data_IF_326468278836
#
_entry.id   IF_326468278836
#
_cell.length_a   1.000
_cell.length_b   1.000
_cell.length_c   1.000
_cell.angle_alpha   90.00
_cell.angle_beta   90.00
_cell.angle_gamma   90.00
#
_symmetry.space_group_name_H-M   'P 1'
#
loop_
_entity.id
_entity.type
_entity.pdbx_description
1 polymer ?
#
# COMPACT_ATOMS: atom_id res chain seq x y z
N UNK A 1 -24.53 -31.38 -17.64
CA UNK A 1 -23.47 -31.80 -17.73
C UNK A 1 -22.80 -30.69 -19.12
N UNK A 2 -23.49 -31.03 -20.20
CA UNK A 2 -23.10 -30.55 -21.71
C UNK A 2 -23.61 -28.92 -21.39
N UNK A 3 -24.74 -28.59 -20.55
CA UNK A 3 -24.84 -26.90 -20.52
C UNK A 3 -23.92 -26.16 -20.25
N UNK A 4 -23.11 -26.82 -19.01
CA UNK A 4 -22.68 -26.35 -17.53
C UNK A 4 -20.78 -25.75 -18.77
N UNK A 5 -20.77 -27.26 -19.78
CA UNK A 5 -19.06 -27.41 -20.11
C UNK A 5 -19.85 -26.56 -21.35
N UNK A 6 -20.84 -26.28 -22.11
CA UNK A 6 -21.22 -24.70 -23.07
C UNK A 6 -20.60 -23.52 -22.56
N UNK A 7 -21.44 -23.53 -21.00
CA UNK A 7 -21.38 -22.31 -20.63
C UNK A 7 -20.15 -21.51 -20.61
N UNK A 8 -19.10 -23.16 -20.01
CA UNK A 8 -17.46 -22.49 -19.70
C UNK A 8 -16.91 -22.38 -21.08
N UNK A 9 -17.50 -22.97 -22.01
CA UNK A 9 -16.46 -23.28 -23.65
C UNK A 9 -16.83 -21.29 -23.85
N UNK A 10 -18.13 -20.90 -23.62
CA UNK A 10 -18.63 -19.63 -24.16
C UNK A 10 -17.73 -18.25 -23.68
N UNK A 11 -18.28 -18.52 -21.68
CA UNK A 11 -17.80 -17.46 -21.27
C UNK A 11 -16.53 -17.78 -20.24
N UNK A 12 -16.01 -18.78 -20.20
CA UNK A 12 -14.98 -18.91 -19.98
C UNK A 12 -13.65 -17.89 -19.88
N UNK A 13 -13.29 -17.77 -20.94
CA UNK A 13 -12.56 -17.08 -21.12
C UNK A 13 -13.06 -15.03 -20.65
N UNK A 14 -14.27 -15.20 -21.26
CA UNK A 14 -14.96 -13.60 -20.23
C UNK A 14 -14.60 -13.99 -19.00
N UNK A 15 -14.79 -14.62 -17.97
CA UNK A 15 -15.05 -14.36 -16.79
C UNK A 15 -13.46 -14.54 -15.94
N UNK A 16 -12.11 -15.36 -16.61
CA UNK A 16 -11.09 -14.85 -16.51
C UNK A 16 -10.96 -13.82 -16.88
N UNK A 17 -10.39 -13.20 -17.70
CA UNK A 17 -10.76 -11.73 -17.88
C UNK A 17 -10.96 -11.05 -16.89
N UNK A 18 -12.47 -11.25 -16.39
CA UNK A 18 -12.96 -10.31 -15.03
C UNK A 18 -12.33 -10.70 -14.13
N UNK A 19 -11.57 -11.97 -13.63
CA UNK A 19 -11.43 -12.13 -12.54
C UNK A 19 -9.90 -11.61 -12.42
N UNK A 20 -9.31 -11.70 -13.51
CA UNK A 20 -7.73 -10.93 -13.35
C UNK A 20 -7.63 -9.47 -14.00
N UNK A 21 -8.52 -8.58 -14.10
CA UNK A 21 -9.08 -6.87 -14.37
C UNK A 21 -9.51 -6.95 -12.73
N UNK A 22 -10.21 -7.65 -11.67
CA UNK A 22 -11.01 -7.17 -10.32
C UNK A 22 -9.35 -7.53 -9.28
N UNK A 23 -8.69 -8.58 -9.92
CA UNK A 23 -7.55 -8.83 -8.75
C UNK A 23 -6.21 -7.54 -9.21
N UNK A 24 -6.07 -7.33 -10.26
CA UNK A 24 -4.97 -6.43 -10.73
C UNK A 24 -5.45 -5.04 -10.47
N UNK A 25 -7.30 -4.63 -10.09
CA UNK A 25 -7.69 -3.32 -9.49
C UNK A 25 -8.07 -3.08 -8.19
N UNK A 26 -6.90 -4.27 -7.80
CA UNK A 26 -7.11 -3.93 -6.07
C UNK A 26 -7.76 -4.95 -5.46
N UNK A 27 -9.04 -5.68 -5.90
CA UNK A 27 -9.71 -6.43 -5.40
C UNK A 27 -9.32 -7.44 -4.75
N UNK A 28 -9.56 -8.21 -3.85
CA UNK A 28 -8.44 -9.03 -2.67
C UNK A 28 -9.32 -10.55 -3.27
N UNK A 29 -9.29 -10.80 -4.89
CA UNK A 29 -9.94 -12.28 -5.54
C UNK A 29 -8.68 -12.94 -5.85
N UNK A 30 -8.43 -14.23 -5.54
CA UNK A 30 -7.37 -15.21 -6.44
C UNK A 30 -7.40 -15.40 -7.56
N UNK A 31 -6.95 -14.63 -9.09
CA UNK A 31 -6.67 -14.85 -9.73
C UNK A 31 -5.91 -16.00 -10.00
N UNK A 32 -4.81 -15.95 -9.63
CA UNK A 32 -4.34 -17.40 -9.48
C UNK A 32 -5.08 -18.98 -9.78
N UNK A 33 -6.05 -18.60 -8.81
CA UNK A 33 -6.64 -20.39 -8.53
C UNK A 33 -7.89 -20.07 -9.95
N UNK A 34 -8.41 -18.97 -10.41
CA UNK A 34 -9.21 -18.81 -11.91
C UNK A 34 -8.18 -19.24 -12.83
N UNK A 35 -6.52 -18.89 -13.11
CA UNK A 35 -5.60 -18.95 -14.10
C UNK A 35 -5.23 -20.58 -14.43
N UNK A 36 -5.33 -21.50 -12.63
CA UNK A 36 -4.91 -22.76 -12.96
C UNK A 36 -6.07 -23.50 -13.40
N UNK A 37 -7.21 -22.98 -12.94
CA UNK A 37 -8.64 -23.65 -13.55
C UNK A 37 -8.99 -23.83 -15.19
N UNK A 38 -8.61 -22.28 -15.36
CA UNK A 38 -8.59 -22.10 -16.87
C UNK A 38 -7.31 -23.33 -17.75
N UNK A 39 -6.12 -23.47 -17.43
CA UNK A 39 -5.14 -24.42 -17.54
C UNK A 39 -5.70 -25.49 -17.50
N UNK A 40 -6.27 -25.93 -16.54
CA UNK A 40 -7.09 -27.53 -16.17
C UNK A 40 -7.90 -27.91 -17.41
N UNK A 41 -8.86 -26.74 -17.63
CA UNK A 41 -9.85 -26.38 -18.62
C UNK A 41 -9.35 -26.90 -20.08
N UNK A 42 -8.42 -25.66 -20.26
CA UNK A 42 -7.71 -25.83 -21.82
C UNK A 42 -7.17 -27.37 -22.09
N UNK A 43 -6.42 -28.20 -20.83
CA UNK A 43 -5.46 -29.43 -21.08
C UNK A 43 -7.26 -30.49 -21.53
N UNK A 44 -8.26 -29.96 -20.72
CA UNK A 44 -9.39 -31.07 -21.77
C UNK A 44 -9.95 -30.79 -23.04
N UNK A 45 -9.02 -29.77 -23.26
CA UNK A 45 -9.64 -29.38 -24.91
C UNK A 45 -11.29 -28.47 -24.38
N UNK A 46 -11.42 -28.23 -22.98
CA UNK A 46 -12.79 -27.85 -23.40
C UNK A 46 -12.92 -26.11 -23.88
N UNK A 47 -11.54 -25.45 -23.54
CA UNK A 47 -11.33 -24.21 -23.85
C UNK A 47 -9.66 -24.26 -24.59
N UNK A 48 -9.70 -22.99 -25.16
CA UNK A 48 -8.26 -22.70 -25.72
C UNK A 48 -7.18 -22.20 -25.19
N UNK A 49 -6.03 -23.06 -25.03
CA UNK A 49 -5.39 -22.17 -24.01
C UNK A 49 -4.69 -20.85 -24.49
N UNK A 50 -4.64 -20.55 -25.84
CA UNK A 50 -4.01 -19.18 -26.53
C UNK A 50 -5.24 -17.81 -25.91
N UNK A 51 -6.28 -18.71 -25.99
CA UNK A 51 -7.33 -17.50 -25.29
C UNK A 51 -7.50 -17.21 -24.27
N UNK A 52 -7.51 -18.44 -23.35
CA UNK A 52 -7.33 -18.29 -21.75
C UNK A 52 -5.96 -17.11 -21.51
N UNK A 53 -5.12 -17.72 -22.09
CA UNK A 53 -3.76 -16.59 -22.30
C UNK A 53 -3.73 -15.38 -22.71
N UNK A 54 -4.42 -15.09 -23.28
CA UNK A 54 -5.08 -13.72 -23.85
C UNK A 54 -5.77 -13.03 -22.75
N UNK A 55 -7.19 -13.09 -22.08
CA UNK A 55 -7.76 -12.75 -21.88
C UNK A 55 -6.93 -12.81 -20.20
N UNK A 56 -6.27 -13.89 -19.31
CA UNK A 56 -5.73 -13.42 -18.40
C UNK A 56 -4.70 -12.42 -18.29
N UNK A 57 -3.73 -12.82 -19.78
CA UNK A 57 -2.86 -11.00 -19.95
C UNK A 57 -3.32 -9.78 -19.76
N UNK A 58 -4.43 -9.92 -20.57
CA UNK A 58 -5.34 -8.44 -21.04
C UNK A 58 -6.25 -8.02 -19.87
N UNK A 59 -6.78 -8.86 -18.68
CA UNK A 59 -7.34 -8.78 -17.65
C UNK A 59 -6.42 -8.32 -16.47
N UNK A 60 -5.31 -8.55 -16.66
CA UNK A 60 -4.00 -8.32 -15.57
C UNK A 60 -3.62 -6.77 -15.84
N UNK A 61 -3.04 -6.72 -17.27
CA UNK A 61 -2.43 -5.40 -17.62
C UNK A 61 -3.56 -4.56 -17.50
N UNK A 62 -4.60 -4.64 -17.67
CA UNK A 62 -5.58 -3.56 -18.28
C UNK A 62 -6.13 -3.14 -16.62
N UNK A 63 -6.33 -3.77 -15.74
CA UNK A 63 -6.35 -3.54 -13.97
C UNK A 63 -5.23 -3.13 -13.50
N UNK A 64 -3.70 -3.43 -13.47
CA UNK A 64 -2.71 -2.80 -12.94
C UNK A 64 -2.71 -1.20 -13.88
N UNK A 65 -3.14 -1.15 -15.50
CA UNK A 65 -3.09 0.34 -16.03
C UNK A 65 -4.52 1.16 -15.48
N UNK A 66 -5.36 1.35 -15.31
CA UNK A 66 -6.07 1.43 -14.05
C UNK A 66 -5.62 2.13 -12.61
N UNK A 67 -4.67 1.14 -11.94
CA UNK A 67 -4.29 1.48 -10.59
C UNK A 67 -3.16 2.33 -10.65
N UNK A 68 -2.17 2.14 -11.95
CA UNK A 68 -0.92 3.23 -12.17
C UNK A 68 -1.68 4.44 -12.69
N UNK A 69 -2.40 4.33 -13.72
CA UNK A 69 -3.09 5.77 -13.90
C UNK A 69 -3.63 6.72 -12.91
N UNK A 70 -4.83 6.08 -12.01
CA UNK A 70 -4.98 6.54 -10.63
C UNK A 70 -4.03 6.72 -9.53
N UNK A 71 -2.67 5.90 -9.70
CA UNK A 71 -1.45 6.56 -8.76
C UNK A 71 -0.76 7.91 -9.10
N UNK A 72 -0.64 7.59 -10.63
CA UNK A 72 -0.15 8.91 -11.50
C UNK A 72 -0.86 10.30 -11.27
N UNK A 73 -2.19 10.29 -11.23
CA UNK A 73 -2.93 11.46 -10.77
C UNK A 73 -3.15 11.71 -9.22
N UNK A 74 -3.71 10.74 -8.41
CA UNK A 74 -3.98 11.26 -6.90
C UNK A 74 -2.59 11.04 -6.33
N UNK A 75 -1.39 10.32 -6.83
CA UNK A 75 -0.15 10.54 -6.39
C UNK A 75 0.22 9.37 -5.13
N UNK A 76 0.24 10.03 -4.11
CA UNK A 76 0.56 9.07 -2.60
C UNK A 76 -0.80 9.08 -2.01
N UNK A 77 -1.84 9.75 -2.32
CA UNK A 77 -3.17 10.05 -1.54
C UNK A 77 -3.79 8.57 -1.66
N UNK A 78 -3.77 7.73 -3.17
CA UNK A 78 -4.15 6.20 -3.13
C UNK A 78 -3.19 5.07 -2.20
N UNK A 79 -1.97 5.47 -2.13
CA UNK A 79 -0.99 4.69 -1.55
C UNK A 79 -1.77 4.61 -0.03
N UNK A 80 -1.78 5.75 0.34
CA UNK A 80 -2.38 5.89 1.80
C UNK A 80 -3.66 5.23 1.95
N UNK A 81 -4.57 5.08 1.08
CA UNK A 81 -6.23 4.44 1.31
C UNK A 81 -5.92 2.51 0.89
N UNK A 82 -4.66 2.74 0.31
CA UNK A 82 -4.17 1.46 0.30
C UNK A 82 -3.24 0.20 1.53
N UNK A 83 -2.29 1.00 1.83
CA UNK A 83 -1.95 1.30 3.16
C UNK A 83 -2.92 1.21 4.49
N UNK A 84 -3.72 1.90 4.49
CA UNK A 84 -4.58 1.60 5.44
C UNK A 84 -5.07 0.50 6.22
N UNK A 85 -4.65 -0.51 5.71
CA UNK A 85 -4.90 -1.93 6.01
C UNK A 85 -3.31 -2.70 6.67
N UNK A 86 -2.63 -1.67 6.82
CA UNK A 86 -1.28 -1.86 7.47
C UNK A 86 -1.35 -1.32 8.87
N UNK A 87 -0.96 -1.58 10.01
CA UNK A 87 -0.80 -0.96 11.23
C UNK A 87 0.30 -0.43 11.15
N UNK A 88 0.99 0.23 10.28
CA UNK A 88 1.73 1.42 9.88
C UNK A 88 1.66 2.02 8.45
N UNK A 89 0.46 2.57 8.29
CA UNK A 89 0.71 2.95 6.90
C UNK A 89 1.32 3.58 5.77
N UNK A 90 2.10 4.70 7.11
CA UNK A 90 3.63 5.23 6.31
C UNK A 90 4.52 4.83 6.10
N UNK A 91 5.23 3.55 7.49
CA UNK A 91 6.32 2.97 7.00
C UNK A 91 5.91 2.12 5.93
N UNK A 92 4.30 1.37 5.66
CA UNK A 92 4.25 0.57 4.37
C UNK A 92 4.57 1.59 3.06
N UNK A 93 4.09 2.82 2.70
CA UNK A 93 4.56 3.65 2.02
C UNK A 93 6.30 3.98 1.43
N UNK A 94 6.76 4.35 2.27
CA UNK A 94 8.13 4.68 2.37
C UNK A 94 9.00 3.79 2.09
N UNK A 95 9.14 2.13 3.40
CA UNK A 95 9.27 0.79 2.76
C UNK A 95 8.93 0.70 1.44
N UNK A 96 7.67 0.63 1.05
CA UNK A 96 7.47 -0.04 -0.39
C UNK A 96 8.29 0.66 -1.38
N UNK A 97 8.25 1.94 -1.48
CA UNK A 97 8.76 2.99 -2.12
C UNK A 97 10.36 2.92 -2.71
N UNK A 98 10.73 2.71 -1.14
CA UNK A 98 12.10 2.73 -1.20
C UNK A 98 12.80 1.48 -1.80
N UNK A 99 12.33 0.45 -1.40
CA UNK A 99 12.29 -1.34 -2.66
C UNK A 99 12.03 -0.89 -3.34
N UNK A 100 10.94 -0.82 -4.11
CA UNK A 100 10.95 -0.66 -5.41
C UNK A 100 11.53 0.72 -6.07
N UNK A 101 11.87 1.45 -5.83
CA UNK A 101 13.16 2.34 -6.31
C UNK A 101 14.72 1.82 -6.10
N UNK A 102 14.87 1.33 -5.39
CA UNK A 102 16.58 0.49 -5.03
C UNK A 102 16.18 -0.65 -5.64
N UNK A 103 15.26 -1.69 -6.27
CA UNK A 103 15.04 -2.47 -7.01
C UNK A 103 14.87 -2.42 -8.11
N UNK A 104 14.20 -1.06 -8.50
CA UNK A 104 13.91 -0.83 -10.19
C UNK A 104 12.98 -1.62 -10.56
N UNK A 105 12.81 -1.59 -11.88
CA UNK A 105 12.37 -2.52 -13.22
C UNK A 105 12.26 -3.72 -12.54
N UNK A 106 13.40 -4.28 -11.79
CA UNK A 106 13.12 -6.14 -11.61
C UNK A 106 11.69 -6.15 -10.73
N UNK A 107 11.54 -5.26 -10.60
CA UNK A 107 10.33 -5.11 -8.76
C UNK A 107 8.89 -4.93 -9.38
N UNK A 108 8.58 -5.08 -10.87
CA UNK A 108 7.52 -5.07 -11.44
C UNK A 108 7.19 -6.26 -11.87
N UNK A 109 8.38 -6.80 -12.59
CA UNK A 109 8.01 -8.76 -13.02
C UNK A 109 7.82 -9.25 -11.99
N UNK A 110 8.16 -9.11 -10.61
CA UNK A 110 8.01 -10.08 -9.94
C UNK A 110 6.81 -9.60 -8.59
N UNK A 111 6.23 -8.67 -9.09
CA UNK A 111 5.20 -7.75 -8.11
C UNK A 111 4.29 -9.02 -7.82
N UNK A 112 3.53 -9.54 -9.34
CA UNK A 112 1.99 -10.39 -8.94
C UNK A 112 2.47 -11.18 -8.26
N UNK A 113 4.07 -12.06 -8.13
CA UNK A 113 4.21 -13.26 -7.27
C UNK A 113 4.31 -12.79 -5.51
N UNK A 114 4.17 -11.86 -5.74
CA UNK A 114 4.40 -11.66 -4.14
C UNK A 114 3.10 -10.91 -3.22
N UNK A 115 2.32 -12.33 -2.40
CA UNK A 115 0.96 -11.12 -2.00
C UNK A 115 0.94 -9.91 -1.19
N UNK A 116 -0.37 -9.53 -1.64
CA UNK A 116 -0.30 -7.76 -0.79
C UNK A 116 0.81 -6.72 -1.50
N UNK A 117 1.64 -7.38 -2.04
CA UNK A 117 2.52 -6.35 -2.90
C UNK A 117 2.34 -6.00 -4.35
N UNK A 118 1.35 -7.00 -4.84
CA UNK A 118 0.45 -7.01 -6.23
C UNK A 118 -0.20 -5.75 -6.59
N UNK A 119 -0.64 -5.47 -5.71
CA UNK A 119 -1.87 -4.44 -5.45
C UNK A 119 -1.18 -2.91 -5.61
N UNK A 120 0.05 -2.79 -5.32
CA UNK A 120 0.77 -1.53 -4.52
C UNK A 120 1.70 -1.02 -5.87
N UNK A 121 2.19 -2.29 -6.56
CA UNK A 121 3.23 -1.75 -7.36
C UNK A 121 3.32 -1.17 -8.53
N UNK A 122 1.54 -1.39 -8.99
CA UNK A 122 0.80 -0.27 -10.02
C UNK A 122 0.87 1.19 -9.59
N UNK A 123 0.20 1.35 -8.57
CA UNK A 123 0.22 2.65 -8.30
C UNK A 123 1.48 3.23 -7.58
N UNK A 124 2.11 2.63 -7.42
CA UNK A 124 3.55 2.82 -6.64
C UNK A 124 4.17 3.38 -7.99
N UNK A 125 4.15 2.56 -9.12
CA UNK A 125 5.23 3.34 -10.51
C UNK A 125 4.73 4.28 -11.06
N UNK A 126 2.95 4.68 -10.96
CA UNK A 126 2.20 5.83 -11.34
C UNK A 126 2.68 6.85 -10.75
N UNK A 127 2.77 6.96 -9.46
CA UNK A 127 3.04 8.01 -8.21
C UNK A 127 4.49 8.42 -8.52
N UNK A 128 5.58 7.35 -9.04
CA UNK A 128 6.40 7.99 -8.73
C UNK A 128 7.05 8.03 -10.15
N UNK A 129 5.68 8.67 -11.12
CA UNK A 129 6.17 9.34 -12.68
C UNK A 129 6.91 8.03 -13.03
N UNK A 130 6.70 6.57 -13.18
CA UNK A 130 6.82 6.22 -14.17
C UNK A 130 6.80 6.36 -15.25
N UNK A 131 7.57 6.36 -16.83
CA UNK A 131 7.17 6.40 -18.34
C UNK A 131 6.04 5.11 -18.52
N UNK A 132 4.65 5.62 -18.89
CA UNK A 132 3.84 4.59 -19.47
C UNK A 132 4.35 3.57 -20.45
N UNK A 133 5.26 3.67 -21.58
CA UNK A 133 5.96 2.44 -22.16
C UNK A 133 6.87 1.21 -21.47
N UNK A 134 7.19 2.34 -20.52
CA UNK A 134 7.91 1.78 -19.51
C UNK A 134 7.43 0.57 -18.37
N UNK A 135 6.52 0.85 -17.97
CA UNK A 135 5.50 0.53 -17.34
C UNK A 135 5.11 -0.91 -18.08
N UNK A 136 4.20 -0.16 -19.07
CA UNK A 136 3.31 -1.49 -19.50
C UNK A 136 4.59 -2.78 -20.35
N UNK A 137 5.68 -2.03 -20.13
CA UNK A 137 6.42 -3.17 -21.14
C UNK A 137 6.82 -4.25 -19.92
N UNK A 138 7.70 -3.68 -19.10
CA UNK A 138 7.37 -4.39 -17.91
C UNK A 138 6.18 -5.10 -16.96
N UNK A 139 5.28 -4.28 -16.84
CA UNK A 139 4.06 -5.10 -16.10
C UNK A 139 3.68 -6.52 -17.24
N UNK A 140 3.73 -6.10 -18.62
CA UNK A 140 3.09 -6.88 -19.76
C UNK A 140 4.09 -8.46 -20.08
N UNK A 141 5.11 -8.09 -19.55
CA UNK A 141 5.93 -9.27 -19.16
C UNK A 141 5.76 -10.05 -17.53
N UNK A 142 5.58 -9.18 -16.89
CA UNK A 142 5.38 -9.62 -15.21
C UNK A 142 3.82 -10.12 -15.44
N UNK A 143 2.87 -10.15 -15.86
CA UNK A 143 1.95 -10.21 -16.04
C UNK A 143 1.91 -11.75 -17.05
N UNK A 144 2.76 -11.75 -18.23
CA UNK A 144 2.55 -12.69 -18.80
C UNK A 144 3.39 -14.09 -18.35
N UNK A 145 4.39 -13.88 -17.35
CA UNK A 145 5.03 -14.60 -16.84
C UNK A 145 4.23 -15.20 -15.53
N UNK A 146 3.72 -14.42 -14.74
CA UNK A 146 2.15 -15.05 -13.53
C UNK A 146 1.55 -15.85 -14.32
N UNK A 147 0.65 -15.17 -15.31
CA UNK A 147 -0.27 -15.93 -16.18
C UNK A 147 0.39 -17.54 -16.84
N UNK A 148 1.51 -17.51 -17.36
CA UNK A 148 1.84 -18.51 -18.18
C UNK A 148 2.07 -19.40 -17.13
N UNK A 149 2.66 -19.10 -15.83
CA UNK A 149 3.18 -19.94 -14.94
C UNK A 149 1.75 -20.97 -14.49
N UNK A 150 0.70 -19.83 -13.90
CA UNK A 150 -0.40 -20.60 -13.18
C UNK A 150 -1.18 -21.43 -14.37
N UNK A 151 -1.43 -20.98 -15.70
CA UNK A 151 -2.19 -21.41 -17.12
C UNK A 151 -1.16 -22.81 -17.39
N UNK A 152 0.35 -23.08 -16.93
CA UNK A 152 0.93 -24.46 -17.65
C UNK A 152 1.03 -25.59 -16.19
N UNK A 153 0.73 -24.65 -14.95
CA UNK A 153 0.98 -25.47 -13.96
C UNK A 153 -0.74 -26.02 -14.26
N UNK A 154 -1.76 -25.74 -14.13
CA UNK A 154 -3.33 -25.73 -14.43
C UNK A 154 -3.24 -26.88 -15.53
N UNK A 155 -2.45 -26.64 -16.54
CA UNK A 155 -2.32 -27.38 -17.73
C UNK A 155 -1.75 -28.90 -17.54
N UNK A 156 -0.89 -28.87 -16.91
CA UNK A 156 0.31 -29.98 -16.49
C UNK A 156 -0.65 -30.79 -15.39
N UNK A 157 -1.25 -30.21 -14.59
CA UNK A 157 -2.51 -30.84 -13.49
C UNK A 157 -3.59 -31.19 -14.40
N UNK A 158 -3.83 -31.33 -15.24
CA UNK A 158 -5.35 -31.43 -15.81
C UNK A 158 -5.68 -32.79 -16.30
N UNK A 159 -4.32 -33.69 -16.21
CA UNK A 159 -5.12 -34.87 -16.20
C UNK A 159 -4.76 -35.52 -14.65
N UNK A 160 -4.13 -34.99 -14.01
CA UNK A 160 -4.66 -35.07 -12.55
C UNK A 160 -6.20 -34.89 -11.81
N UNK A 161 -6.16 -33.53 -12.25
CA UNK A 161 -7.43 -33.26 -12.36
C UNK A 161 -8.76 -33.90 -12.93
N UNK A 162 -8.26 -34.43 -13.70
CA UNK A 162 -9.29 -35.64 -14.83
C UNK A 162 -9.73 -36.67 -13.35
N UNK A 163 -8.48 -37.09 -13.26
CA UNK A 163 -8.41 -38.44 -12.19
C UNK A 163 -8.82 -38.54 -11.05
N UNK A 164 -8.63 -37.31 -10.31
CA UNK A 164 -9.31 -36.46 -9.22
C UNK A 164 -10.88 -36.06 -9.07
N UNK A 165 -11.37 -35.51 -10.51
CA UNK A 165 -12.42 -35.01 -10.09
C UNK A 165 -13.74 -36.42 -9.89
N UNK A 166 -13.77 -37.64 -9.77
CA UNK A 166 -14.87 -38.39 -9.07
C UNK A 166 -14.53 -38.04 -7.67
N UNK A 167 -13.47 -38.50 -7.19
CA UNK A 167 -12.87 -37.88 -5.66
C UNK A 167 -13.31 -36.26 -5.27
N UNK A 168 -13.09 -35.83 -6.06
CA UNK A 168 -13.76 -33.72 -5.94
C UNK A 168 -14.79 -33.59 -5.70
N UNK A 169 -16.15 -34.92 -7.17
CA UNK A 169 -16.92 -34.37 -7.21
C UNK A 169 -17.75 -34.98 -5.37
N UNK A 170 -17.47 -35.86 -5.41
CA UNK A 170 -17.69 -36.67 -3.62
C UNK A 170 -17.22 -35.86 -2.57
N UNK A 171 -16.30 -34.89 -2.90
CA UNK A 171 -15.71 -33.96 -1.73
C UNK A 171 -16.02 -32.59 -2.05
N UNK A 172 -16.80 -32.32 -2.96
CA UNK A 172 -17.12 -30.97 -3.13
C UNK A 172 -17.88 -30.28 -2.35
N UNK A 173 -18.57 -31.02 -1.29
CA UNK A 173 -19.17 -30.33 -0.14
C UNK A 173 -18.16 -30.08 0.73
N UNK A 174 -17.11 -30.73 1.11
CA UNK A 174 -15.86 -30.80 2.05
C UNK A 174 -15.55 -29.59 1.43
N UNK A 175 -14.45 -29.66 0.39
CA UNK A 175 -13.99 -28.18 -0.38
C UNK A 175 -14.88 -27.20 -0.17
N UNK A 176 -15.85 -26.61 -0.65
CA UNK A 176 -17.17 -25.55 -0.17
C UNK A 176 -17.16 -25.38 1.02
N UNK A 177 -17.05 -26.47 2.00
CA UNK A 177 -17.43 -26.00 3.95
C UNK A 177 -15.60 -25.47 4.05
N UNK A 178 -14.92 -26.05 3.29
CA UNK A 178 -13.42 -25.68 4.43
C UNK A 178 -13.22 -24.20 3.32
N UNK A 179 -13.27 -24.17 1.96
CA UNK A 179 -13.63 -22.66 0.93
C UNK A 179 -14.13 -21.87 2.39
N UNK A 180 -15.14 -22.17 2.52
CA UNK A 180 -16.31 -21.16 3.65
C UNK A 180 -16.00 -21.42 4.78
N UNK A 181 -15.08 -22.24 5.57
CA UNK A 181 -14.60 -22.00 6.44
C UNK A 181 -13.57 -21.59 6.81
N UNK A 182 -12.56 -21.51 5.52
CA UNK A 182 -10.99 -20.64 5.69
C UNK A 182 -11.89 -18.89 5.38
N UNK A 183 -12.96 -18.60 4.60
CA UNK A 183 -12.85 -17.16 4.45
C UNK A 183 -13.50 -16.66 5.56
N UNK A 184 -14.63 -17.46 6.19
CA UNK A 184 -15.16 -16.76 7.75
C UNK A 184 -13.98 -16.92 8.73
N UNK A 185 -12.65 -17.80 8.66
CA UNK A 185 -11.82 -17.40 9.32
C UNK A 185 -11.09 -16.43 8.81
N UNK A 186 -10.70 -16.50 7.62
CA UNK A 186 -10.09 -14.83 6.96
C UNK A 186 -10.57 -13.70 7.61
N UNK A 187 -11.84 -13.61 7.37
CA UNK A 187 -12.74 -12.58 7.68
C UNK A 187 -13.02 -12.79 9.44
N UNK A 188 -12.76 -13.13 10.21
CA UNK A 188 -12.69 -13.49 11.26
C UNK A 188 -11.54 -13.12 11.71
N UNK A 189 -9.95 -13.29 11.74
CA UNK A 189 -9.07 -13.04 11.89
C UNK A 189 -8.84 -11.53 11.36
N UNK A 190 -9.17 -11.23 10.45
CA UNK A 190 -9.40 -9.91 9.83
C UNK A 190 -10.19 -9.02 10.87
N UNK A 191 -11.25 -9.21 11.56
CA UNK A 191 -11.58 -8.89 12.01
C UNK A 191 -11.12 -8.53 13.28
N UNK A 192 -10.26 -9.77 13.84
CA UNK A 192 -9.97 -9.66 15.06
C UNK A 192 -8.52 -9.09 14.89
N UNK A 193 -8.13 -8.72 13.57
CA UNK A 193 -6.49 -7.79 13.61
C UNK A 193 -6.97 -6.75 13.69
N UNK A 194 -8.23 -6.27 13.23
CA UNK A 194 -9.08 -5.14 13.32
C UNK A 194 -9.40 -4.23 14.71
N UNK A 195 -9.69 -5.28 15.31
CA UNK A 195 -9.94 -4.68 17.00
C UNK A 195 -9.10 -4.41 17.85
N UNK A 196 -7.77 -5.48 17.43
CA UNK A 196 -6.27 -5.71 18.21
C UNK A 196 -5.80 -3.93 17.92
N UNK A 197 -5.70 -4.06 16.55
CA UNK A 197 -5.59 -2.17 16.13
C UNK A 197 -6.12 -0.97 16.48
N UNK A 198 -7.56 -1.59 17.06
CA UNK A 198 -8.46 -0.66 17.50
C UNK A 198 -8.30 -0.36 19.26
N UNK A 199 -8.16 -1.76 19.42
CA UNK A 199 -7.55 -1.36 20.97
C UNK A 199 -6.11 -1.20 21.42
N UNK A 200 -5.14 -1.04 20.57
CA UNK A 200 -3.50 -0.81 20.59
C UNK A 200 -3.62 1.26 20.30
N UNK A 201 -4.88 1.61 19.18
CA UNK A 201 -5.07 2.42 19.13
C UNK A 201 -5.53 3.56 20.16
N UNK A 202 -6.90 2.74 21.16
CA UNK A 202 -7.59 3.09 22.08
C UNK A 202 -6.55 3.82 23.16
N UNK A 203 -5.54 2.33 22.87
CA UNK A 203 -4.22 2.97 24.24
C UNK A 203 -3.32 3.75 24.00
N UNK A 204 -3.57 4.25 22.89
CA UNK A 204 -2.57 5.54 22.33
C UNK A 204 -3.68 6.78 22.51
N UNK A 205 -4.89 6.58 22.14
CA UNK A 205 -5.73 7.74 22.53
C UNK A 205 -6.15 8.45 23.62
N UNK A 206 -5.15 7.91 24.77
CA UNK A 206 -4.87 8.26 26.28
C UNK A 206 -3.60 8.66 26.39
N UNK A 207 -3.09 9.60 25.10
CA UNK A 207 -2.18 10.54 25.16
C UNK A 207 -2.69 12.10 25.35
N UNK A 208 -1.88 12.69 26.06
CA UNK A 208 -2.77 13.68 26.61
C UNK A 208 -2.70 14.88 25.43
N UNK A 209 -4.02 15.48 24.80
CA UNK A 209 -4.10 16.29 23.71
C UNK A 209 -3.80 17.65 24.07
N UNK A 210 -3.24 18.62 23.47
CA UNK A 210 -3.06 19.83 23.32
C UNK A 210 -4.07 20.63 22.35
N UNK A 211 -5.42 21.64 22.22
CA UNK A 211 -5.66 22.16 21.77
C UNK A 211 -4.79 23.37 20.61
N UNK A 212 -5.24 23.38 19.62
CA UNK A 212 -4.20 24.00 18.23
C UNK A 212 -4.39 26.01 19.12
N UNK A 213 -5.00 26.21 19.78
CA UNK A 213 -4.85 27.62 20.41
C UNK A 213 -4.17 27.58 21.53
N UNK A 214 -4.44 26.92 22.03
CA UNK A 214 -3.60 26.98 23.67
C UNK A 214 -1.96 26.35 23.24
N UNK A 215 -1.82 25.59 22.34
CA UNK A 215 -0.62 25.62 21.70
C UNK A 215 0.06 26.97 20.78
N UNK A 216 -0.60 27.39 20.13
CA UNK A 216 -0.20 28.92 19.58
C UNK A 216 -0.04 29.93 20.97
N UNK A 217 -0.73 30.33 21.42
CA UNK A 217 -0.40 31.15 22.53
C UNK A 217 0.69 30.86 24.03
N UNK A 218 1.15 29.29 23.53
CA UNK A 218 2.08 28.83 24.18
C UNK A 218 3.29 29.20 23.53
N UNK A 219 3.32 28.95 22.26
CA UNK A 219 4.69 29.34 20.76
C UNK A 219 4.68 30.73 21.57
N UNK A 220 3.90 31.78 21.29
CA UNK A 220 3.71 33.20 21.66
C UNK A 220 4.63 33.43 22.53
N UNK A 221 4.21 32.94 23.82
CA UNK A 221 5.03 33.28 24.93
C UNK A 221 6.26 32.90 25.16
N UNK A 222 6.54 32.35 24.20
CA UNK A 222 8.44 31.55 23.65
C UNK A 222 9.01 31.05 25.53
N UNK A 223 7.95 30.21 25.66
CA UNK A 223 8.33 29.61 26.60
C UNK A 223 9.32 28.35 26.41
N UNK A 224 10.43 28.91 27.63
CA UNK A 224 11.93 28.09 27.61
C UNK A 224 11.34 26.78 27.51
N UNK A 225 12.08 25.44 26.96
CA UNK A 225 11.83 24.27 27.22
C UNK A 225 10.52 23.76 26.85
N UNK A 226 10.20 24.32 25.55
CA UNK A 226 9.20 23.88 24.72
C UNK A 226 9.52 23.52 23.30
N UNK A 227 9.44 22.47 22.56
CA UNK A 227 9.59 21.90 21.13
C UNK A 227 8.54 21.32 20.53
N UNK A 228 8.46 21.56 19.28
CA UNK A 228 7.57 21.48 18.31
C UNK A 228 7.84 20.69 17.58
N UNK A 229 7.51 19.51 17.20
CA UNK A 229 8.24 18.70 16.20
C UNK A 229 7.43 17.73 15.28
N UNK A 230 7.40 18.58 13.77
CA UNK A 230 6.95 17.49 12.39
C UNK A 230 7.11 16.23 12.47
N UNK A 231 6.15 15.37 12.72
CA UNK A 231 6.51 13.70 12.73
C UNK A 231 5.61 13.51 11.32
N UNK A 232 5.33 14.24 10.44
CA UNK A 232 5.14 13.73 9.16
C UNK A 232 6.07 12.64 8.88
N UNK A 233 5.68 11.82 7.85
CA UNK A 233 6.24 10.99 6.74
C UNK A 233 7.03 11.57 5.57
N UNK A 234 7.76 11.36 5.16
CA UNK A 234 8.17 11.91 3.86
C UNK A 234 7.09 12.22 2.60
N UNK A 235 6.30 11.67 2.51
CA UNK A 235 5.80 11.55 1.55
C UNK A 235 4.41 12.94 1.63
N UNK A 236 4.79 13.40 2.79
CA UNK A 236 4.02 15.05 3.06
C UNK A 236 5.03 16.25 3.38
N UNK A 237 6.24 15.68 2.62
CA UNK A 237 7.41 16.71 3.22
C UNK A 237 8.06 17.16 1.75
N UNK A 238 6.83 17.60 0.71
CA UNK A 238 7.10 17.62 -0.76
C UNK A 238 7.78 19.53 -0.88
N UNK A 239 8.47 19.94 -1.71
CA UNK A 239 8.47 21.15 -2.50
C UNK A 239 6.95 21.84 -2.47
N UNK A 240 6.87 22.77 -1.25
CA UNK A 240 6.13 23.93 -1.30
C UNK A 240 5.10 23.10 -0.09
N UNK A 241 5.82 21.90 0.67
CA UNK A 241 5.09 21.53 1.71
C UNK A 241 5.11 23.19 2.84
N UNK A 242 4.15 23.23 3.67
CA UNK A 242 3.93 24.06 5.00
C UNK A 242 4.20 23.04 6.24
N UNK A 243 4.99 23.94 7.09
CA UNK A 243 5.02 23.38 8.43
C UNK A 243 4.69 24.31 9.21
N UNK A 244 4.26 24.39 11.10
CA UNK A 244 4.34 25.14 11.98
C UNK A 244 5.37 25.96 12.04
N UNK A 245 5.44 27.26 12.01
CA UNK A 245 6.12 27.91 12.38
C UNK A 245 7.42 27.96 13.08
N UNK A 246 8.72 27.29 12.97
CA UNK A 246 9.57 26.86 14.06
C UNK A 246 9.68 25.70 14.75
N UNK A 247 8.62 24.73 13.98
CA UNK A 247 8.81 23.22 14.26
C UNK A 247 10.01 22.77 13.56
N UNK A 248 10.14 21.64 14.51
CA UNK A 248 11.68 20.55 13.67
C UNK A 248 11.28 19.85 13.21
N UNK A 249 11.97 19.40 12.26
CA UNK A 249 11.37 17.82 11.46
C UNK A 249 12.41 16.70 12.44
N UNK A 250 10.96 15.94 12.89
CA UNK A 250 11.32 14.47 13.68
C UNK A 250 11.09 13.20 12.90
N UNK A 251 12.10 12.47 11.99
CA UNK A 251 11.93 11.48 11.23
C UNK A 251 11.15 10.04 12.23
N UNK A 252 10.10 9.78 12.08
CA UNK A 252 9.49 8.49 12.85
C UNK A 252 10.22 7.45 12.64
N UNK A 253 10.77 7.12 11.45
CA UNK A 253 11.57 6.38 11.50
C UNK A 253 13.47 6.38 12.03
N UNK A 254 13.51 7.41 12.35
CA UNK A 254 14.84 7.82 12.75
C UNK A 254 15.09 8.44 13.79
N UNK A 255 14.34 8.24 15.06
CA UNK A 255 13.89 8.72 16.41
C UNK A 255 15.22 8.86 16.97
N UNK A 256 16.06 8.07 17.09
CA UNK A 256 17.08 7.95 18.15
C UNK A 256 18.49 8.70 17.24
N UNK A 257 18.12 9.85 16.25
CA UNK A 257 19.57 10.39 15.59
C UNK A 257 19.01 11.87 16.45
N UNK A 258 17.68 12.33 17.08
CA UNK A 258 17.47 13.28 17.24
C UNK A 258 17.42 13.27 19.09
N UNK A 259 17.26 11.77 19.79
CA UNK A 259 16.80 12.28 21.15
C UNK A 259 18.21 12.37 22.23
N UNK A 260 18.83 12.19 21.53
CA UNK A 260 21.03 12.62 22.92
C UNK A 260 20.94 14.01 23.06
N UNK A 261 19.99 14.99 21.80
CA UNK A 261 20.37 16.61 21.98
C UNK A 261 19.46 16.78 22.50
N UNK A 262 18.26 16.64 22.93
CA UNK A 262 17.12 16.96 24.01
C UNK A 262 17.13 16.73 25.23
N UNK A 263 17.00 18.09 25.91
CA UNK A 263 17.25 18.20 27.20
C UNK A 263 15.91 17.28 28.03
N UNK A 264 16.12 16.72 29.43
CA UNK A 264 15.04 15.86 29.74
C UNK A 264 13.35 16.40 30.66
N UNK A 265 13.76 17.60 30.62
CA UNK A 265 12.98 18.73 30.98
C UNK A 265 11.89 19.24 30.23
N UNK A 266 12.34 19.14 28.51
CA UNK A 266 12.24 19.55 27.23
C UNK A 266 10.52 19.13 27.15
N UNK A 267 9.71 20.16 27.00
CA UNK A 267 8.10 19.51 26.60
C UNK A 267 7.95 19.51 25.16
N UNK A 268 7.35 18.16 24.90
CA UNK A 268 7.70 17.77 23.45
C UNK A 268 6.05 17.97 22.87
N UNK A 269 6.17 19.28 21.88
CA UNK A 269 4.38 18.89 21.26
C UNK A 269 4.89 18.31 19.76
N UNK A 270 3.83 16.81 19.44
CA UNK A 270 3.79 16.51 18.15
C UNK A 270 2.66 16.79 17.12
N UNK A 271 3.38 16.95 16.28
CA UNK A 271 1.78 16.83 15.07
C UNK A 271 2.11 15.91 13.79
N UNK A 272 1.48 16.10 12.88
CA UNK A 272 1.27 14.63 11.82
C UNK A 272 0.31 15.80 11.02
N UNK A 273 -0.22 14.53 9.99
CA UNK A 273 -1.65 15.23 8.72
C UNK A 273 -2.43 14.01 9.10
N UNK A 274 -1.61 13.12 9.84
CA UNK A 274 -2.49 11.38 9.69
C UNK A 274 -3.98 11.56 9.77
N UNK A 275 -5.03 10.38 9.74
CA UNK A 275 -5.85 10.37 10.52
C UNK A 275 -5.81 10.33 11.94
N UNK A 276 -6.67 10.87 12.66
CA UNK A 276 -6.74 10.34 14.46
C UNK A 276 -5.10 10.43 15.08
N UNK A 277 -4.14 11.61 14.16
CA UNK A 277 -2.70 12.35 14.62
C UNK A 277 -1.98 10.54 15.03
N UNK A 278 -2.28 9.69 14.41
CA UNK A 278 -1.74 8.19 14.71
C UNK A 278 -0.13 7.74 14.29
N UNK A 279 0.14 8.80 13.95
CA UNK A 279 2.34 8.82 13.75
C UNK A 279 2.18 9.61 14.85
N UNK A 280 2.04 10.73 15.46
CA UNK A 280 2.07 11.62 16.36
C UNK A 280 1.57 10.64 17.98
N UNK A 281 1.03 10.14 18.23
CA UNK A 281 0.39 9.55 19.23
C UNK A 281 1.36 8.44 19.47
N UNK A 282 2.02 7.56 18.32
CA UNK A 282 3.05 6.47 18.68
C UNK A 282 4.22 7.23 19.06
N UNK A 283 4.68 8.40 18.10
CA UNK A 283 5.78 9.08 18.25
C UNK A 283 6.00 9.68 19.82
N UNK A 284 4.74 10.33 20.38
CA UNK A 284 4.54 10.65 21.54
C UNK A 284 5.09 9.72 22.93
N UNK A 285 4.30 8.73 22.79
CA UNK A 285 3.88 6.97 22.93
C UNK A 285 5.58 7.11 23.51
N UNK A 286 6.17 6.41 22.41
CA UNK A 286 7.66 5.93 22.58
C UNK A 286 8.42 6.78 22.91
N UNK A 287 8.53 8.19 22.94
CA UNK A 287 9.70 9.42 23.87
C UNK A 287 8.89 9.43 25.20
N UNK A 288 7.81 9.03 25.12
CA UNK A 288 6.96 9.42 27.01
C UNK A 288 7.69 7.75 27.72
N UNK A 289 7.64 6.20 26.76
CA UNK A 289 8.95 5.73 27.46
C UNK A 289 10.08 5.66 27.93
N UNK A 290 10.59 6.70 27.13
CA UNK A 290 11.88 7.42 27.75
C UNK A 290 12.05 8.47 28.51
N UNK A 291 10.80 8.89 28.82
CA UNK A 291 11.18 9.50 29.79
C UNK A 291 10.76 11.26 29.74
N UNK A 292 10.45 11.48 28.72
CA UNK A 292 10.11 12.83 27.77
C UNK A 292 8.68 13.50 28.14
N UNK A 293 8.36 14.50 28.48
CA UNK A 293 6.75 15.16 28.65
C UNK A 293 6.25 15.06 27.20
N UNK A 294 5.24 14.76 26.63
CA UNK A 294 5.16 14.74 25.21
C UNK A 294 3.56 15.10 25.46
N UNK A 295 3.07 15.71 23.91
CA UNK A 295 1.87 16.58 24.31
C UNK A 295 1.29 15.89 22.70
N UNK A 296 0.21 15.88 22.30
CA UNK A 296 -0.18 15.71 20.59
C UNK A 296 -0.90 16.82 20.59
N UNK A 297 -0.65 17.50 19.37
CA UNK A 297 -1.44 18.60 18.88
C UNK A 297 -2.73 18.45 18.21
N UNK A 298 -3.79 18.57 18.68
CA UNK A 298 -5.17 18.16 18.05
C UNK A 298 -5.41 18.37 16.95
N UNK A 299 -5.69 17.86 15.46
CA UNK A 299 -6.11 17.60 14.10
C UNK A 299 -4.48 18.02 13.93
N UNK A 300 -3.14 18.00 14.07
CA UNK A 300 -2.18 18.34 13.62
C UNK A 300 -2.06 19.85 13.16
N UNK A 301 -1.40 19.58 11.70
CA UNK A 301 -1.26 20.71 10.84
C UNK A 301 -2.57 21.11 9.93
N UNK A 302 -3.49 20.44 9.99
CA UNK A 302 -4.86 21.29 9.50
C UNK A 302 -5.44 21.65 9.99
N UNK A 303 -5.74 21.11 11.61
CA UNK A 303 -6.52 22.52 12.39
C UNK A 303 -5.76 23.51 12.33
N UNK A 304 -4.56 23.29 12.66
CA UNK A 304 -3.81 24.69 12.86
C UNK A 304 -3.83 25.15 11.40
N UNK A 305 -3.62 24.95 10.36
CA UNK A 305 -4.19 26.09 9.27
C UNK A 305 -5.56 26.68 9.29
N UNK A 306 -6.20 25.51 9.48
CA UNK A 306 -7.83 25.96 9.49
C UNK A 306 -7.80 26.82 10.62
N UNK A 307 -7.49 27.32 11.49
CA UNK A 307 -7.34 28.32 12.55
C UNK A 307 -6.39 29.73 12.18
N UNK A 308 -6.45 29.85 11.28
CA UNK A 308 -5.31 30.52 10.43
C UNK A 308 -3.76 30.96 11.23
N UNK A 309 -3.16 30.26 12.02
CA UNK A 309 -2.34 30.32 12.64
C UNK A 309 -1.30 30.20 12.11
N UNK A 310 0.00 31.05 12.32
CA UNK A 310 1.18 31.23 11.34
C UNK A 310 1.87 29.34 10.75
N UNK A 311 2.08 29.82 9.52
CA UNK A 311 2.89 28.20 9.28
C UNK A 311 4.25 28.85 8.47
N UNK A 312 5.57 28.75 7.84
CA UNK A 312 6.40 28.42 7.55
C UNK A 312 6.46 27.45 6.08
N UNK A 313 7.20 27.53 4.93
CA UNK A 313 7.63 26.83 4.20
C UNK A 313 9.09 25.93 4.57
N UNK A 314 8.66 24.65 4.36
CA UNK A 314 9.71 23.80 4.95
C UNK A 314 10.93 23.67 4.17
N UNK A 315 12.35 23.69 5.32
CA UNK A 315 13.36 24.17 4.83
C UNK A 315 14.16 22.72 3.75
N UNK A 316 14.56 23.70 2.57
CA UNK A 316 14.77 22.56 1.81
C UNK A 316 15.91 21.36 2.22
N UNK A 317 16.86 21.39 2.87
CA UNK A 317 17.78 20.49 3.98
C UNK A 317 16.95 19.22 4.00
N UNK A 318 15.35 19.47 5.13
CA UNK A 318 14.35 18.86 5.40
C UNK A 318 13.68 18.23 4.05
N UNK A 319 13.75 18.53 3.27
CA UNK A 319 12.92 17.86 1.69
C UNK A 319 13.55 16.64 1.35
N UNK A 320 13.36 15.40 1.86
CA UNK A 320 13.75 14.56 1.29
C UNK A 320 12.75 13.81 -0.01
N UNK A 321 13.32 14.42 -1.01
CA UNK A 321 11.92 13.66 -2.44
C UNK A 321 12.24 12.29 -2.31
N UNK A 322 11.16 12.00 -2.49
CA UNK A 322 10.52 10.40 -3.01
C UNK A 322 11.48 10.56 -4.14
N UNK A 323 12.15 8.74 -4.25
CA UNK A 323 12.46 8.36 -5.59
C UNK A 323 11.50 8.78 -6.86
N UNK A 324 12.11 9.69 -7.84
CA UNK A 324 11.23 10.01 -8.87
C UNK A 324 12.04 8.86 -9.87
N UNK A 325 11.48 8.71 -10.90
CA UNK A 325 11.90 8.01 -12.65
C UNK A 325 12.02 8.93 -13.53
N UNK A 326 11.58 10.30 -13.20
CA UNK A 326 11.56 11.24 -14.24
C UNK A 326 12.92 12.21 -14.34
N UNK A 327 13.42 12.40 -12.57
CA UNK A 327 14.59 12.71 -12.02
C UNK A 327 15.31 12.05 -12.73
N UNK A 328 15.34 10.47 -12.77
CA UNK A 328 16.50 10.30 -13.05
C UNK A 328 17.15 10.13 -14.42
N UNK A 329 15.39 10.24 -15.48
CA UNK A 329 15.83 10.44 -17.15
C UNK A 329 16.39 11.65 -17.08
N UNK A 330 16.07 12.62 -16.27
CA UNK A 330 16.60 14.17 -16.70
C UNK A 330 18.32 14.59 -16.32
N UNK A 331 18.45 13.59 -15.03
CA UNK A 331 19.71 13.27 -14.93
C UNK A 331 20.72 12.41 -15.72
N UNK A 332 20.54 11.31 -16.37
CA UNK A 332 20.69 10.85 -17.61
C UNK A 332 21.52 11.52 -19.05
N UNK A 333 20.32 12.35 -19.18
CA UNK A 333 20.24 13.12 -20.33
C UNK A 333 21.53 14.58 -20.20
N UNK A 334 21.79 14.51 -18.85
CA UNK A 334 22.54 15.78 -18.65
C UNK A 334 24.35 15.45 -18.25
N UNK A 335 24.56 14.34 -18.69
CA UNK A 335 25.67 13.21 -18.75
C UNK A 335 26.50 14.06 -20.01
N UNK A 336 27.60 14.77 -20.39
CA UNK A 336 28.09 15.26 -21.13
C UNK A 336 29.02 13.78 -21.94
#
# INVERSE_FOLDING_TARGET
>A
MDEILQLIRLHGPALLFGFCLLEASGVPIPAALALLAGGAAAAQNVVDLRVMALAGLLGLVLGDLILYTLGRFTGWWLLGILCRVSVTPEACIVTSAQRFYRRGRVTLLFAKFVPGFSALAAPLAGSMMMPVPEFLLLDSVGAALYSGVYLALGYLAGDLVRDALPVVSAAGRVIEVVAAAGLVGFVGWRYWQSRLGAIALAKLDSMPKVAVRDMAATMDAQAEGVRVFDVRSHGYYERGAKRIKGAVRLDPNQMAAVLPDLAAETKIYLYCTCYREATSMRVAHHLREQGFETFVIEGGLRSWQAAGLPTEPVPPEDIVPLPDFARRSQAKTRRP
#
